data_IF_166536887178
#
_entry.id   IF_166536887178
#
_cell.length_a   1.000
_cell.length_b   1.000
_cell.length_c   1.000
_cell.angle_alpha   90.00
_cell.angle_beta   90.00
_cell.angle_gamma   90.00
#
_symmetry.space_group_name_H-M   'P 1'
#
loop_
_entity.id
_entity.type
_entity.pdbx_description
1 polymer ?
#
# COMPACT_ATOMS: atom_id res chain seq x y z
N UNK A 1 17.46 21.22 -7.05
CA UNK A 1 15.94 21.56 -6.45
C UNK A 1 14.70 21.24 -7.56
N UNK A 2 13.72 20.58 -7.20
CA UNK A 2 12.55 20.34 -8.17
C UNK A 2 11.50 21.49 -7.94
N UNK A 3 10.96 21.81 -8.90
CA UNK A 3 9.78 22.72 -8.63
C UNK A 3 8.60 21.74 -8.81
N UNK A 4 7.72 21.75 -8.05
CA UNK A 4 6.43 20.96 -7.50
C UNK A 4 5.14 22.25 -7.33
N UNK A 5 4.25 21.42 -7.88
CA UNK A 5 3.13 21.97 -7.38
C UNK A 5 2.04 21.50 -6.30
N UNK A 6 2.13 21.55 -5.12
CA UNK A 6 1.73 21.46 -3.52
C UNK A 6 0.34 22.05 -3.72
N UNK A 7 -0.68 20.47 -2.94
CA UNK A 7 -2.22 20.94 -2.99
C UNK A 7 -1.90 21.23 -1.82
N UNK A 8 -1.36 21.30 -0.36
CA UNK A 8 -1.55 22.08 0.49
C UNK A 8 -0.92 22.92 0.90
N UNK A 9 0.35 23.44 -0.10
CA UNK A 9 0.76 24.74 0.21
C UNK A 9 0.93 25.47 -0.71
N UNK A 10 0.48 24.96 -2.43
CA UNK A 10 0.14 26.15 -3.59
C UNK A 10 0.94 25.59 -4.39
N UNK A 11 0.97 26.31 -5.45
CA UNK A 11 2.29 26.00 -6.93
C UNK A 11 3.61 26.77 -6.66
N UNK A 12 4.42 26.17 -7.47
CA UNK A 12 6.07 26.40 -7.42
C UNK A 12 7.06 26.49 -6.47
N UNK A 13 6.32 25.67 -5.21
CA UNK A 13 7.73 25.12 -4.43
C UNK A 13 8.86 24.71 -5.17
N UNK A 14 9.76 24.77 -4.25
CA UNK A 14 11.17 24.28 -4.12
C UNK A 14 11.57 23.28 -3.44
N UNK A 15 11.56 21.84 -3.64
CA UNK A 15 11.99 21.22 -3.16
C UNK A 15 13.64 20.53 -3.67
N UNK A 16 14.00 19.77 -2.56
CA UNK A 16 15.70 19.25 -2.73
C UNK A 16 15.57 18.02 -2.75
N UNK A 17 16.39 17.17 -3.27
CA UNK A 17 15.88 15.49 -3.58
C UNK A 17 15.34 14.88 -2.19
N UNK A 18 16.87 15.37 -1.25
CA UNK A 18 16.47 14.74 0.14
C UNK A 18 14.94 14.78 0.48
N UNK A 19 14.14 16.12 0.48
CA UNK A 19 12.70 16.41 0.43
C UNK A 19 11.81 15.16 -0.04
N UNK A 20 12.41 14.84 -1.67
CA UNK A 20 11.79 14.39 -2.27
C UNK A 20 11.56 12.94 -2.04
N UNK A 21 12.94 12.49 -1.76
CA UNK A 21 12.97 11.27 -1.07
C UNK A 21 12.69 10.76 -0.07
N UNK A 22 12.51 11.60 0.90
CA UNK A 22 11.30 11.49 2.60
C UNK A 22 10.24 10.97 2.63
N UNK A 23 9.58 12.10 1.43
CA UNK A 23 8.44 11.99 0.96
C UNK A 23 7.44 10.75 0.06
N UNK A 24 8.69 10.57 -0.81
CA UNK A 24 7.88 9.67 -1.59
C UNK A 24 8.49 8.05 -1.01
N UNK A 25 9.19 7.96 -0.04
CA UNK A 25 9.58 6.56 0.20
C UNK A 25 7.79 6.21 1.06
N UNK A 26 7.38 7.11 1.89
CA UNK A 26 5.73 6.06 1.91
C UNK A 26 5.14 5.85 0.73
N UNK A 27 5.64 5.82 -0.68
CA UNK A 27 5.07 4.89 -1.82
C UNK A 27 6.34 3.95 -2.28
N UNK A 28 6.97 2.96 -1.38
CA UNK A 28 7.99 2.17 -1.48
C UNK A 28 8.98 2.94 -2.75
N UNK A 29 8.96 3.95 -2.89
CA UNK A 29 9.65 4.60 -3.84
C UNK A 29 9.94 4.48 -5.57
N UNK A 30 8.66 4.48 -5.53
CA UNK A 30 7.60 4.05 -6.97
C UNK A 30 7.92 4.86 -7.92
N UNK A 31 9.00 4.45 -9.07
CA UNK A 31 8.79 5.15 -10.28
C UNK A 31 7.83 5.00 -11.32
N UNK A 32 7.12 6.38 -12.19
CA UNK A 32 6.79 6.26 -13.25
C UNK A 32 7.83 6.02 -14.56
N UNK A 33 7.56 5.64 -15.58
CA UNK A 33 8.74 6.26 -17.04
C UNK A 33 7.75 6.33 -18.00
N UNK A 34 7.42 7.19 -18.06
CA UNK A 34 6.44 8.10 -19.44
C UNK A 34 7.43 8.39 -20.85
N UNK A 35 6.99 7.24 -21.76
CA UNK A 35 7.84 7.21 -22.81
C UNK A 35 6.54 7.59 -24.67
N UNK A 36 7.15 7.64 -25.09
CA UNK A 36 6.49 7.68 -26.34
C UNK A 36 6.42 6.18 -27.04
N UNK A 37 5.74 5.53 -27.72
CA UNK A 37 6.15 4.29 -28.47
C UNK A 37 7.50 4.24 -29.24
N UNK A 38 7.17 4.71 -30.11
CA UNK A 38 8.62 5.09 -31.16
C UNK A 38 10.22 5.20 -30.36
N UNK A 39 10.13 5.28 -29.07
CA UNK A 39 11.43 5.78 -27.93
C UNK A 39 11.35 4.29 -26.76
N UNK A 40 10.44 3.14 -26.98
CA UNK A 40 10.31 2.09 -26.20
C UNK A 40 11.73 1.13 -26.07
N UNK A 41 12.89 0.95 -27.29
CA UNK A 41 13.52 0.54 -26.77
C UNK A 41 15.00 1.40 -26.88
N UNK A 42 14.88 2.90 -26.55
CA UNK A 42 15.88 3.68 -26.20
C UNK A 42 15.20 3.33 -24.40
N UNK A 43 13.96 3.53 -24.04
CA UNK A 43 13.59 3.72 -22.36
C UNK A 43 14.00 2.05 -21.85
N UNK A 44 14.08 0.93 -22.29
CA UNK A 44 14.24 -0.68 -22.30
C UNK A 44 15.85 0.00 -21.25
N UNK A 45 16.55 0.61 -22.74
CA UNK A 45 17.98 0.69 -22.81
C UNK A 45 18.50 1.15 -21.57
N UNK A 46 17.90 2.43 -20.90
CA UNK A 46 18.23 3.42 -20.18
C UNK A 46 17.73 2.89 -18.64
N UNK A 47 16.54 2.22 -18.02
CA UNK A 47 16.16 1.00 -17.31
C UNK A 47 17.11 -0.07 -16.98
N UNK A 48 17.44 -0.83 -17.91
CA UNK A 48 18.36 -1.80 -17.78
C UNK A 48 17.43 -3.03 -17.00
N UNK A 49 18.23 -3.32 -15.86
CA UNK A 49 17.51 -4.46 -15.43
C UNK A 49 16.32 -3.76 -14.17
N UNK A 50 16.14 -2.49 -14.44
CA UNK A 50 14.80 -2.11 -13.40
C UNK A 50 13.92 -2.08 -14.47
N UNK A 51 13.96 -2.07 -15.95
CA UNK A 51 12.72 -2.53 -16.37
C UNK A 51 12.29 -4.30 -16.33
N UNK A 52 12.76 -5.08 -15.74
CA UNK A 52 12.10 -6.66 -15.58
C UNK A 52 11.93 -6.21 -13.60
N UNK A 53 10.47 -6.15 -13.67
CA UNK A 53 9.47 -5.51 -12.03
C UNK A 53 9.89 -6.42 -10.95
N UNK A 54 10.23 -7.75 -11.60
CA UNK A 54 10.59 -8.79 -10.47
C UNK A 54 11.80 -8.12 -10.22
N UNK A 55 13.15 -7.80 -10.65
CA UNK A 55 14.30 -7.61 -10.06
C UNK A 55 14.04 -6.08 -9.15
N UNK A 56 13.39 -4.92 -9.86
CA UNK A 56 12.94 -4.38 -9.15
C UNK A 56 12.17 -4.07 -8.27
N UNK A 57 11.32 -4.58 -7.48
CA UNK A 57 10.68 -5.28 -6.47
C UNK A 57 11.33 -5.65 -5.59
N UNK A 58 12.16 -6.37 -6.08
CA UNK A 58 13.89 -7.30 -5.23
C UNK A 58 14.91 -6.47 -4.63
N UNK A 59 14.88 -5.05 -5.25
CA UNK A 59 15.62 -3.86 -5.32
C UNK A 59 15.04 -3.07 -4.28
N UNK A 60 14.07 -2.73 -4.74
CA UNK A 60 13.05 -2.18 -3.52
C UNK A 60 12.96 -2.56 -2.26
N UNK A 61 12.58 -3.81 -2.29
CA UNK A 61 12.69 -4.50 -0.87
C UNK A 61 13.86 -4.65 -0.19
N UNK A 62 15.15 -4.80 -0.67
CA UNK A 62 16.44 -4.90 -0.32
C UNK A 62 16.75 -3.05 -0.07
N UNK A 63 16.19 -2.07 -0.47
CA UNK A 63 16.43 -0.51 0.26
C UNK A 63 15.67 -0.23 1.25
N UNK A 64 14.47 -1.08 1.35
CA UNK A 64 13.56 -0.73 2.47
C UNK A 64 14.21 -1.44 3.64
N UNK A 65 14.75 -2.97 3.64
CA UNK A 65 15.61 -3.67 4.33
C UNK A 65 17.02 -2.37 5.18
N UNK A 66 17.52 -1.89 4.51
CA UNK A 66 18.58 -1.05 4.60
C UNK A 66 17.96 0.36 5.40
N UNK A 67 16.92 0.83 4.92
CA UNK A 67 15.93 1.77 5.65
C UNK A 67 15.80 1.24 6.92
N UNK A 68 15.20 0.46 7.21
CA UNK A 68 14.67 -0.20 8.65
C UNK A 68 15.67 0.08 9.57
N UNK A 69 17.00 -0.52 9.01
CA UNK A 69 18.41 -0.12 10.43
C UNK A 69 18.91 0.78 10.37
N UNK A 70 18.93 1.92 10.00
CA UNK A 70 18.55 3.10 9.40
C UNK A 70 17.98 4.58 9.90
N UNK A 71 16.75 3.96 9.60
CA UNK A 71 15.12 5.00 9.89
C UNK A 71 15.28 4.92 11.53
N UNK A 72 14.37 5.59 12.21
CA UNK A 72 13.28 5.48 13.21
C UNK A 72 12.15 6.16 13.15
N UNK A 73 11.11 5.90 14.07
CA UNK A 73 10.12 6.20 13.91
C UNK A 73 9.11 6.13 12.79
N UNK A 74 8.23 7.30 12.41
CA UNK A 74 7.37 7.05 11.00
C UNK A 74 8.08 6.90 10.16
N UNK A 75 9.56 7.44 9.83
CA UNK A 75 10.22 6.83 8.18
C UNK A 75 10.43 5.39 8.39
N UNK A 76 10.86 4.50 10.01
CA UNK A 76 11.17 3.64 9.93
C UNK A 76 9.76 2.09 9.34
N UNK A 77 8.78 2.69 10.15
CA UNK A 77 7.46 2.21 9.68
C UNK A 77 7.01 2.23 8.20
N UNK A 78 7.63 3.34 7.56
CA UNK A 78 7.37 2.79 6.41
C UNK A 78 8.46 2.39 5.23
N UNK A 79 9.38 2.13 6.02
CA UNK A 79 10.38 0.79 5.60
C UNK A 79 10.10 -0.27 5.60
N UNK A 80 9.57 -0.84 6.72
CA UNK A 80 8.80 -1.49 7.28
C UNK A 80 7.93 -2.22 5.75
N UNK A 81 6.72 -1.25 6.28
CA UNK A 81 5.95 -1.39 5.22
C UNK A 81 5.89 -1.75 3.76
N UNK A 82 7.23 -0.72 3.61
CA UNK A 82 7.06 -1.00 1.93
C UNK A 82 7.69 -2.92 1.74
N UNK A 83 8.76 -2.74 2.73
CA UNK A 83 9.32 -4.65 2.89
C UNK A 83 7.68 -5.79 2.17
N UNK A 84 6.99 -5.18 3.04
CA UNK A 84 5.76 -6.11 2.95
C UNK A 84 5.06 -6.04 1.51
N UNK A 85 4.86 -4.58 0.94
CA UNK A 85 4.58 -3.87 -0.16
C UNK A 85 5.12 -4.97 -1.05
N UNK A 86 6.20 -4.86 -1.16
CA UNK A 86 7.10 -5.75 -2.19
C UNK A 86 6.77 -7.30 -2.30
N UNK A 87 6.80 -7.75 -1.42
CA UNK A 87 6.88 -9.25 -0.96
C UNK A 87 5.49 -9.61 -1.41
N UNK A 88 4.39 -8.63 -1.20
CA UNK A 88 2.90 -8.72 -1.65
C UNK A 88 2.93 -8.78 -3.14
N UNK A 89 3.91 -8.09 -3.84
CA UNK A 89 3.72 -7.86 -5.42
C UNK A 89 4.68 -9.10 -5.88
N UNK A 90 5.53 -9.85 -5.42
CA UNK A 90 6.26 -10.71 -5.20
C UNK A 90 5.54 -12.02 -5.57
N UNK A 91 4.48 -12.15 -4.59
CA UNK A 91 3.54 -13.17 -3.96
C UNK A 91 4.15 -13.77 -3.17
N UNK A 92 4.97 -13.44 -2.63
CA UNK A 92 5.48 -14.40 -0.79
C UNK A 92 4.24 -13.92 0.21
N UNK A 93 3.27 -13.55 0.31
CA UNK A 93 2.23 -13.62 1.21
C UNK A 93 2.62 -13.22 2.42
N UNK A 94 3.14 -14.89 2.64
CA UNK A 94 3.21 -14.92 4.30
C UNK A 94 4.41 -14.43 5.05
N UNK A 95 5.81 -14.02 4.12
CA UNK A 95 6.20 -13.37 4.99
C UNK A 95 6.40 -11.75 4.38
N UNK A 96 5.02 -11.56 3.91
CA UNK A 96 4.30 -10.09 3.45
C UNK A 96 3.54 -9.74 4.92
N UNK A 97 3.03 -10.89 5.20
CA UNK A 97 2.11 -10.46 6.34
C UNK A 97 2.84 -10.79 7.65
N UNK A 98 4.02 -11.15 7.93
CA UNK A 98 5.17 -11.06 9.30
C UNK A 98 5.09 -9.39 9.31
N UNK A 99 6.45 -9.20 7.64
CA UNK A 99 6.67 -7.45 7.73
C UNK A 99 5.41 -7.14 8.11
N UNK A 100 4.25 -6.93 7.82
CA UNK A 100 3.14 -5.77 8.01
C UNK A 100 2.78 -6.41 9.61
N UNK A 101 3.17 -7.07 10.02
CA UNK A 101 2.85 -6.85 11.39
C UNK A 101 3.92 -6.19 12.12
N UNK A 102 5.34 -6.74 12.07
CA UNK A 102 6.20 -5.62 12.09
C UNK A 102 6.20 -3.94 11.95
N UNK A 103 5.57 -3.71 10.72
CA UNK A 103 5.39 -2.28 10.80
C UNK A 103 4.11 -1.84 11.47
N UNK A 104 2.93 -2.48 11.91
CA UNK A 104 2.49 -1.95 12.91
C UNK A 104 2.54 -1.93 14.12
N UNK A 105 3.23 -2.66 14.53
CA UNK A 105 4.00 -3.04 15.91
C UNK A 105 4.92 -1.31 15.72
N UNK A 106 5.56 -1.42 14.45
CA UNK A 106 6.33 0.50 15.24
C UNK A 106 5.33 1.04 14.79
N UNK A 107 4.31 1.01 14.30
CA UNK A 107 3.17 2.25 14.11
C UNK A 107 2.24 2.16 15.85
N UNK A 108 2.42 1.76 16.53
CA UNK A 108 1.73 1.09 17.82
C UNK A 108 2.37 2.20 19.05
N UNK A 109 3.72 2.06 18.77
CA UNK A 109 4.96 2.99 19.55
C UNK A 109 4.88 4.43 19.18
N UNK A 110 4.35 5.13 17.91
CA UNK A 110 4.12 6.08 17.25
C UNK A 110 3.38 7.04 18.09
N UNK A 111 4.12 8.78 18.31
CA UNK A 111 2.84 9.59 18.51
C UNK A 111 1.64 9.36 17.77
N UNK A 112 0.10 10.20 18.71
CA UNK A 112 -1.09 10.06 17.40
C UNK A 112 -0.36 11.06 16.48
N UNK A 113 -0.06 12.44 16.38
CA UNK A 113 0.36 12.55 15.21
C UNK A 113 1.16 11.79 14.41
N UNK A 114 2.27 11.46 14.81
CA UNK A 114 2.79 10.31 13.35
C UNK A 114 2.26 9.29 13.31
N UNK A 115 1.45 8.58 13.39
CA UNK A 115 0.68 7.35 13.28
C UNK A 115 0.34 8.13 11.72
N UNK A 116 0.68 6.80 10.59
CA UNK A 116 0.01 6.97 9.59
C UNK A 116 -1.32 5.98 9.14
N UNK A 117 -2.45 6.20 9.81
CA UNK A 117 -3.78 6.00 10.14
C UNK A 117 -4.25 5.93 9.11
N UNK A 118 -4.22 6.37 7.92
CA UNK A 118 -5.28 6.50 6.50
C UNK A 118 -4.25 5.29 5.74
N UNK A 119 -3.18 5.12 5.87
CA UNK A 119 -2.15 4.16 4.62
C UNK A 119 -3.00 3.49 3.84
N UNK A 120 -4.24 2.85 4.80
CA UNK A 120 -4.41 1.83 4.15
C UNK A 120 -6.00 2.61 2.74
N UNK A 121 -6.24 3.50 3.12
CA UNK A 121 -7.02 5.30 2.09
C UNK A 121 -5.73 4.52 0.47
N UNK A 122 -4.88 4.37 0.31
CA UNK A 122 -3.94 4.36 -0.89
C UNK A 122 -3.11 3.24 -1.18
N UNK A 123 -3.19 1.93 0.09
CA UNK A 123 -1.97 1.01 0.12
C UNK A 123 -3.17 -0.39 0.54
N UNK A 124 -3.33 -0.85 -0.24
CA UNK A 124 -4.09 -2.03 0.16
C UNK A 124 -3.54 -3.60 0.40
N UNK A 125 -2.35 -3.80 0.08
CA UNK A 125 -1.55 -4.59 0.24
C UNK A 125 -1.30 -5.57 1.97
N UNK A 126 -1.65 -5.17 2.97
CA UNK A 126 -1.85 -5.87 4.08
C UNK A 126 -3.27 -6.56 3.97
N UNK A 127 -4.33 -6.08 3.66
CA UNK A 127 -5.23 -6.83 3.15
C UNK A 127 -5.14 -8.59 2.35
N UNK A 128 -4.28 -8.20 1.36
CA UNK A 128 -3.88 -9.24 0.28
C UNK A 128 -2.97 -10.08 1.07
N UNK A 129 -1.91 -9.73 1.98
CA UNK A 129 -0.84 -10.35 2.62
C UNK A 129 -1.51 -11.23 3.55
N UNK A 130 -2.61 -10.59 4.14
CA UNK A 130 -3.23 -11.52 5.71
C UNK A 130 -4.69 -12.13 5.05
N UNK A 131 -5.23 -11.99 3.83
CA UNK A 131 -6.04 -12.75 3.24
C UNK A 131 -5.13 -14.56 2.33
N UNK A 132 -4.49 -13.70 1.73
CA UNK A 132 -3.47 -14.96 1.17
C UNK A 132 -3.23 -15.96 2.14
N UNK A 133 -2.70 -15.45 3.18
CA UNK A 133 -2.00 -16.20 4.32
C UNK A 133 -2.74 -17.09 5.04
N UNK A 134 -4.30 -16.94 4.92
CA UNK A 134 -5.09 -17.27 5.54
C UNK A 134 -5.73 -16.59 6.81
N UNK A 135 -5.33 -15.54 6.80
CA UNK A 135 -5.13 -14.64 8.47
C UNK A 135 -6.65 -13.67 8.30
N UNK A 136 -7.41 -14.13 8.11
CA UNK A 136 -9.24 -13.60 7.48
C UNK A 136 -9.67 -12.84 8.46
N UNK A 137 -9.27 -13.22 10.03
CA UNK A 137 -10.15 -12.48 11.06
C UNK A 137 -8.97 -11.21 11.17
N UNK A 138 -8.02 -11.41 11.06
CA UNK A 138 -7.01 -9.56 10.59
C UNK A 138 -7.29 -8.70 9.74
N UNK A 139 -8.33 -9.35 8.36
CA UNK A 139 -8.57 -8.69 7.32
C UNK A 139 -9.60 -8.08 7.56
N UNK A 140 -10.88 -8.51 8.54
CA UNK A 140 -11.79 -8.06 9.30
C UNK A 140 -11.26 -7.11 10.20
N UNK A 141 -10.62 -7.22 11.55
CA UNK A 141 -10.18 -6.43 12.25
C UNK A 141 -9.26 -4.87 11.63
N UNK A 142 -8.74 -5.28 10.60
CA UNK A 142 -7.86 -4.21 9.67
C UNK A 142 -8.74 -2.86 9.22
N UNK A 143 -9.92 -4.10 8.98
CA UNK A 143 -10.87 -2.83 7.77
C UNK A 143 -11.81 -2.43 8.97
N UNK A 144 -12.67 -3.31 9.76
CA UNK A 144 -12.97 -2.39 10.83
C UNK A 144 -12.42 -0.55 11.30
N UNK A 145 -11.28 -0.87 11.44
CA UNK A 145 -10.15 0.17 12.02
C UNK A 145 -10.46 0.95 11.29
N UNK A 146 -9.62 0.38 9.93
CA UNK A 146 -10.32 1.81 8.71
C UNK A 146 -11.36 2.34 8.19
N UNK A 147 -12.53 1.79 8.22
CA UNK A 147 -13.70 2.33 8.10
C UNK A 147 -14.23 2.80 9.31
N UNK A 148 -13.84 2.65 10.83
CA UNK A 148 -14.39 3.29 11.53
C UNK A 148 -13.60 4.71 11.59
N UNK A 149 -12.40 5.21 11.21
CA UNK A 149 -11.96 6.62 11.13
C UNK A 149 -12.72 7.62 10.41
N UNK A 150 -13.50 7.01 9.31
CA UNK A 150 -14.62 7.82 8.22
C UNK A 150 -16.26 7.77 8.80
N UNK A 151 -16.66 9.27 8.94
CA UNK A 151 -17.77 9.16 9.27
C UNK A 151 -19.23 8.31 8.46
N UNK A 152 -18.27 7.70 7.00
CA UNK A 152 -19.15 6.90 6.08
C UNK A 152 -18.04 5.78 5.58
N UNK A 153 -18.78 5.07 5.32
CA UNK A 153 -18.10 3.49 5.07
C UNK A 153 -17.62 3.90 3.40
N UNK A 154 -16.97 4.53 2.71
CA UNK A 154 -16.65 4.93 1.59
C UNK A 154 -15.65 4.48 1.00
N UNK A 155 -14.97 3.33 2.11
CA UNK A 155 -13.07 2.52 1.69
C UNK A 155 -13.66 1.60 0.79
N UNK A 156 -13.83 1.55 -0.64
CA UNK A 156 -14.88 -0.07 -1.07
C UNK A 156 -13.77 -1.11 -1.37
N UNK A 157 -12.61 -0.80 -1.36
CA UNK A 157 -11.07 -1.98 -1.16
C UNK A 157 -11.05 -2.88 0.17
N UNK A 158 -11.51 -1.63 1.36
CA UNK A 158 -11.67 -2.37 2.93
C UNK A 158 -12.78 -2.76 2.70
N UNK A 159 -13.98 -2.36 2.06
CA UNK A 159 -15.14 -3.47 2.50
C UNK A 159 -15.16 -4.53 1.36
N UNK A 160 -14.55 -4.66 0.44
CA UNK A 160 -14.28 -5.76 -0.30
C UNK A 160 -13.95 -6.76 0.08
N UNK A 161 -12.37 -6.60 0.70
CA UNK A 161 -11.44 -7.16 1.62
C UNK A 161 -11.93 -7.96 2.87
N UNK A 162 -12.94 -7.19 3.58
CA UNK A 162 -13.65 -7.60 4.82
C UNK A 162 -15.14 -8.38 4.37
N UNK A 163 -15.43 -8.26 3.46
CA UNK A 163 -16.39 -8.98 2.96
C UNK A 163 -15.77 -10.61 2.27
N UNK A 164 -14.95 -10.64 1.78
CA UNK A 164 -14.37 -11.77 0.94
C UNK A 164 -13.70 -12.34 2.78
N UNK A 165 -12.99 -11.97 3.37
CA UNK A 165 -12.75 -12.78 4.92
C UNK A 165 -13.72 -13.25 5.48
N UNK A 166 -15.10 -12.49 5.60
CA UNK A 166 -16.25 -12.93 6.03
C UNK A 166 -16.74 -14.32 5.54
N UNK A 167 -16.33 -14.54 4.47
CA UNK A 167 -17.01 -15.11 3.39
C UNK A 167 -16.24 -16.68 3.75
N UNK A 168 -14.76 -16.50 4.53
CA UNK A 168 -13.74 -17.64 4.79
C UNK A 168 -14.24 -17.65 6.04
N UNK A 169 -15.02 -17.29 6.44
CA UNK A 169 -14.98 -17.51 7.97
C UNK A 169 -16.61 -17.77 8.19
N UNK A 170 -17.29 -17.94 7.41
CA UNK A 170 -18.57 -18.84 6.81
C UNK A 170 -19.66 -17.31 7.04
N UNK A 171 -19.25 -16.04 7.47
CA UNK A 171 -20.38 -15.20 8.11
C UNK A 171 -20.82 -14.30 6.38
N UNK A 172 -21.78 -14.97 6.19
CA UNK A 172 -22.42 -14.57 4.19
C UNK A 172 -22.85 -13.79 4.63
N UNK A 173 -23.66 -12.85 5.51
CA UNK A 173 -24.39 -11.88 5.62
C UNK A 173 -23.62 -11.03 5.86
N UNK A 174 -22.47 -10.58 6.46
CA UNK A 174 -21.27 -9.85 6.56
C UNK A 174 -20.58 -9.67 5.30
N UNK A 175 -20.48 -11.08 4.98
CA UNK A 175 -20.06 -11.11 3.16
C UNK A 175 -20.87 -10.01 1.86
N UNK A 176 -21.94 -10.52 1.97
CA UNK A 176 -23.15 -9.94 0.77
C UNK A 176 -23.40 -8.44 1.17
N UNK A 177 -23.69 -8.00 2.60
CA UNK A 177 -23.25 -6.66 2.56
C UNK A 177 -22.26 -6.09 2.42
N UNK A 178 -20.86 -6.46 2.67
CA UNK A 178 -20.10 -5.26 2.05
C UNK A 178 -19.91 -5.34 0.93
N UNK A 179 -19.85 -6.65 0.05
CA UNK A 179 -19.13 -7.02 -1.14
C UNK A 179 -20.76 -6.38 -2.02
N UNK A 180 -21.81 -6.11 -1.87
CA UNK A 180 -22.92 -5.24 -2.64
C UNK A 180 -22.60 -4.08 -2.09
N UNK A 181 -22.64 -3.26 -1.17
CA UNK A 181 -21.74 -2.02 -1.16
C UNK A 181 -20.81 -1.43 -1.90
N UNK A 182 -19.34 -2.49 -1.83
CA UNK A 182 -18.75 -2.15 -2.62
C UNK A 182 -18.40 -2.06 -3.53
N UNK A 183 -19.68 -3.10 -4.81
CA UNK A 183 -19.92 -3.09 -5.98
C UNK A 183 -20.67 -1.81 -5.61
N UNK A 184 -22.18 -1.28 -5.11
CA UNK A 184 -23.05 -0.17 -5.73
C UNK A 184 -21.91 0.93 -5.55
N UNK A 185 -20.63 1.75 -4.75
CA UNK A 185 -19.62 2.82 -4.72
C UNK A 185 -19.00 2.50 -5.90
N UNK A 186 -18.42 1.49 -6.51
CA UNK A 186 -17.80 1.39 -7.58
C UNK A 186 -18.10 -0.25 -8.45
N UNK A 187 -19.00 -0.08 -9.35
CA UNK A 187 -19.09 -1.44 -10.23
C UNK A 187 -18.49 -1.89 -10.85
N UNK A 188 -17.74 -0.85 -11.48
CA UNK A 188 -16.19 -1.37 -12.74
C UNK A 188 -15.37 -1.59 -11.75
N UNK A 189 -14.83 -1.51 -10.55
CA UNK A 189 -13.99 -1.99 -10.00
C UNK A 189 -14.04 -3.12 -9.03
N UNK A 190 -15.64 -3.53 -8.80
CA UNK A 190 -15.92 -4.47 -8.06
C UNK A 190 -17.32 -5.31 -8.37
N UNK A 191 -17.43 -5.79 -9.34
CA UNK A 191 -18.62 -6.52 -10.31
C UNK A 191 -18.91 -7.88 -9.24
N UNK A 192 -20.23 -7.60 -9.45
CA UNK A 192 -21.24 -8.85 -8.73
C UNK A 192 -20.77 -10.28 -10.23
N UNK A 193 -20.66 -11.42 -10.12
CA UNK A 193 -21.13 -12.53 -10.57
C UNK A 193 -22.61 -12.69 -10.94
N UNK A 194 -23.19 -12.38 -11.93
CA UNK A 194 -24.34 -12.92 -12.09
C UNK A 194 -25.27 -14.07 -12.08
#
# INVERSE_FOLDING_TARGET
TFLTTDTFVGPFQNYDARHIEDSWRAFNNLFIVLYPDARADQAVGVLREWGDEKWALQRAMAYAGFDVAELTGRDQFFAQFNIGTSLVALGDYEQAAEAYDLAYGLQAELSDFDKPIRILWYQTGPYAAYFNSGSYQKVIDLADAALAILPEPVLEESLYWRGLAAAELNDSAQSEADLNLAHSLNPQLFPVEE
#
